data_IF_141874874072
#
_entry.id   IF_141874874072
#
_cell.length_a   1.000
_cell.length_b   1.000
_cell.length_c   1.000
_cell.angle_alpha   90.00
_cell.angle_beta   90.00
_cell.angle_gamma   90.00
#
_symmetry.space_group_name_H-M   'P 1'
#
loop_
_entity.id
_entity.type
_entity.pdbx_description
1 polymer ?
#
# COMPACT_ATOMS: atom_id res chain seq x y z
N UNK A 1 -18.46 1.42 -19.38
CA UNK A 1 -19.76 0.68 -18.98
C UNK A 1 -19.70 1.59 -17.63
N UNK A 2 -21.30 2.05 -17.26
CA UNK A 2 -21.19 2.41 -15.75
C UNK A 2 -22.28 1.52 -15.04
N UNK A 3 -21.77 1.44 -14.17
CA UNK A 3 -22.74 0.87 -13.00
C UNK A 3 -23.30 1.14 -11.71
N UNK A 4 -24.46 1.85 -11.92
CA UNK A 4 -25.10 2.64 -10.26
C UNK A 4 -25.40 1.60 -9.34
N UNK A 5 -24.60 1.61 -8.04
CA UNK A 5 -24.88 1.02 -6.96
C UNK A 5 -25.22 2.65 -5.96
N UNK A 6 -25.37 1.41 -4.87
CA UNK A 6 -26.15 2.01 -3.50
C UNK A 6 -25.70 1.84 -2.22
N UNK A 7 -25.23 2.55 -1.70
CA UNK A 7 -24.51 2.33 -0.18
C UNK A 7 -24.43 3.52 1.00
N UNK A 8 -24.72 3.14 2.11
CA UNK A 8 -24.75 3.96 3.03
C UNK A 8 -23.39 4.44 3.52
N UNK A 9 -23.55 5.84 3.85
CA UNK A 9 -21.99 6.42 4.09
C UNK A 9 -22.54 7.39 5.39
N UNK A 10 -21.55 7.74 6.32
CA UNK A 10 -21.74 8.65 7.41
C UNK A 10 -22.65 9.89 6.67
N UNK A 11 -23.85 10.86 7.35
CA UNK A 11 -24.12 11.60 6.64
C UNK A 11 -23.02 13.22 6.62
N UNK A 12 -22.03 13.17 7.37
CA UNK A 12 -21.16 14.14 7.71
C UNK A 12 -20.71 14.59 6.30
N UNK A 13 -19.94 13.24 5.79
CA UNK A 13 -19.10 12.83 4.00
C UNK A 13 -20.30 12.83 3.21
N UNK A 14 -21.71 13.08 3.02
CA UNK A 14 -22.47 13.01 2.22
C UNK A 14 -22.62 14.95 2.01
N UNK A 15 -22.44 15.79 3.33
CA UNK A 15 -22.68 17.39 3.20
C UNK A 15 -21.13 17.76 3.05
N UNK A 16 -20.07 16.72 3.16
CA UNK A 16 -18.84 16.91 2.03
C UNK A 16 -18.67 16.50 0.81
N UNK A 17 -19.20 15.57 0.73
CA UNK A 17 -19.48 15.33 -1.20
C UNK A 17 -20.64 16.42 -1.70
N UNK A 18 -21.46 16.92 -1.34
CA UNK A 18 -22.60 17.81 -2.00
C UNK A 18 -21.71 18.96 -1.95
N UNK A 19 -20.57 19.88 -1.33
CA UNK A 19 -19.81 20.64 -1.82
C UNK A 19 -19.00 20.05 -3.15
N UNK A 20 -18.89 19.25 -3.83
CA UNK A 20 -17.85 19.11 -4.92
C UNK A 20 -18.95 18.59 -6.28
N UNK A 21 -18.67 19.42 -7.13
CA UNK A 21 -19.27 20.14 -8.36
C UNK A 21 -19.78 18.76 -8.96
N UNK A 22 -18.71 17.77 -8.74
CA UNK A 22 -18.86 16.04 -9.99
C UNK A 22 -18.63 15.51 -8.50
N UNK A 23 -19.59 14.80 -7.78
CA UNK A 23 -19.53 14.17 -6.72
C UNK A 23 -19.24 12.67 -7.20
N UNK A 24 -19.78 12.18 -8.47
CA UNK A 24 -19.58 10.84 -9.20
C UNK A 24 -17.88 10.46 -9.30
N UNK A 25 -17.08 11.91 -9.88
CA UNK A 25 -16.13 11.85 -10.06
C UNK A 25 -15.41 11.73 -8.75
N UNK A 26 -15.20 12.18 -8.25
CA UNK A 26 -15.11 12.47 -6.52
C UNK A 26 -14.58 10.91 -6.15
N UNK A 27 -16.23 10.38 -6.33
CA UNK A 27 -16.11 9.13 -5.67
C UNK A 27 -15.39 7.84 -6.38
N UNK A 28 -14.90 8.35 -7.54
CA UNK A 28 -14.76 7.02 -8.98
C UNK A 28 -13.18 7.72 -8.07
N UNK A 29 -13.00 8.62 -8.55
CA UNK A 29 -10.96 8.40 -7.86
C UNK A 29 -11.09 8.36 -6.80
N UNK A 30 -11.80 8.35 -5.08
CA UNK A 30 -11.49 7.95 -4.13
C UNK A 30 -11.27 6.61 -4.05
N UNK A 31 -12.38 5.73 -4.43
CA UNK A 31 -12.45 4.49 -5.18
C UNK A 31 -10.81 3.72 -5.90
N UNK A 32 -10.54 4.79 -6.41
CA UNK A 32 -9.80 4.24 -7.41
C UNK A 32 -8.32 4.53 -6.63
N UNK A 33 -7.85 5.20 -5.85
CA UNK A 33 -6.98 5.56 -4.63
C UNK A 33 -7.17 4.21 -3.58
N UNK A 34 -8.03 4.02 -3.42
CA UNK A 34 -8.19 2.94 -2.34
C UNK A 34 -8.02 1.08 -2.86
N UNK A 35 -8.33 1.12 -4.33
CA UNK A 35 -8.30 0.11 -5.14
C UNK A 35 -6.94 -0.25 -5.45
N UNK A 36 -6.30 0.90 -5.78
CA UNK A 36 -5.01 0.89 -6.83
C UNK A 36 -3.80 0.12 -5.32
N UNK A 37 -3.23 -0.60 -5.53
CA UNK A 37 -2.36 -1.62 -5.00
C UNK A 37 -1.10 -1.27 -4.93
N UNK A 38 -0.67 0.29 -4.68
CA UNK A 38 0.11 0.87 -4.54
C UNK A 38 -0.04 0.39 -3.02
N UNK A 39 -0.09 -0.46 -2.54
CA UNK A 39 0.24 -0.87 -0.92
C UNK A 39 1.82 -0.39 -0.65
N UNK A 40 1.30 0.86 -0.06
CA UNK A 40 2.74 1.11 1.23
C UNK A 40 2.84 -0.07 2.15
N UNK A 41 3.68 -1.39 1.45
CA UNK A 41 3.95 -2.13 2.01
C UNK A 41 4.08 -2.38 3.61
N UNK A 42 3.21 -2.30 4.20
CA UNK A 42 3.21 -1.77 5.67
C UNK A 42 4.46 -3.69 6.32
N UNK A 43 5.41 -2.68 7.40
CA UNK A 43 6.51 -3.39 7.07
C UNK A 43 5.90 -5.15 7.99
N UNK A 44 4.63 -5.21 8.83
CA UNK A 44 3.93 -6.14 8.95
C UNK A 44 2.98 -7.08 8.32
N UNK A 45 3.18 -6.87 6.62
CA UNK A 45 2.68 -7.54 5.71
C UNK A 45 3.74 -8.12 4.31
N UNK A 46 4.24 -7.50 4.85
CA UNK A 46 5.81 -7.80 4.10
C UNK A 46 6.32 -9.27 4.59
N UNK A 47 6.65 -10.32 3.93
CA UNK A 47 6.89 -11.91 4.38
C UNK A 47 8.49 -11.85 4.43
N UNK A 48 8.92 -12.38 5.47
CA UNK A 48 10.92 -11.99 6.04
C UNK A 48 11.33 -11.84 4.78
N UNK A 49 11.45 -12.75 3.74
CA UNK A 49 12.38 -12.69 2.67
C UNK A 49 12.20 -11.66 1.85
N UNK A 50 11.33 -10.39 1.68
CA UNK A 50 10.76 -9.36 0.75
C UNK A 50 11.53 -8.39 2.04
N UNK A 51 11.73 -8.21 3.26
CA UNK A 51 12.23 -7.22 3.73
C UNK A 51 13.64 -7.53 4.39
N UNK A 52 13.99 -8.47 4.23
CA UNK A 52 15.34 -9.17 3.71
C UNK A 52 15.99 -8.59 2.26
N UNK A 53 15.54 -8.83 1.42
CA UNK A 53 15.59 -7.98 -0.16
C UNK A 53 16.20 -6.89 -0.19
N UNK A 54 15.11 -6.17 0.73
CA UNK A 54 14.88 -4.95 0.38
C UNK A 54 15.86 -3.88 1.24
N UNK A 55 16.42 -4.70 2.67
CA UNK A 55 17.50 -4.22 3.09
C UNK A 55 18.84 -4.58 2.77
N UNK A 56 19.17 -5.45 1.90
CA UNK A 56 19.89 -5.84 1.15
C UNK A 56 20.58 -4.75 -0.17
N UNK A 57 19.72 -4.17 -0.49
CA UNK A 57 19.59 -3.17 -1.73
C UNK A 57 20.03 -1.73 -0.47
N UNK A 58 20.25 -1.57 0.53
CA UNK A 58 20.23 -0.35 1.21
C UNK A 58 22.16 -0.76 2.26
N UNK A 59 22.48 -1.64 1.96
CA UNK A 59 23.95 -1.62 2.72
C UNK A 59 24.73 -1.65 1.49
N UNK A 60 26.43 -1.52 2.68
CA UNK A 60 27.53 -1.43 1.06
C UNK A 60 28.06 -2.72 1.11
N UNK A 61 28.07 -3.23 -0.53
CA UNK A 61 28.53 -4.72 -0.93
C UNK A 61 29.58 -5.18 0.72
N UNK A 62 30.17 -6.34 0.69
CA UNK A 62 31.13 -6.53 1.71
C UNK A 62 31.07 -5.80 3.30
N UNK A 63 29.58 -4.87 3.62
CA UNK A 63 29.60 -4.60 5.32
C UNK A 63 29.35 -5.84 5.87
N UNK A 64 29.55 -5.58 7.45
CA UNK A 64 29.49 -6.84 7.98
C UNK A 64 27.56 -7.13 8.13
N UNK A 65 27.14 -6.16 8.00
CA UNK A 65 25.07 -5.97 7.94
C UNK A 65 24.87 -6.74 7.08
N UNK A 66 25.52 -6.41 5.33
CA UNK A 66 25.49 -7.49 4.68
C UNK A 66 25.48 -8.93 4.66
N UNK A 67 26.81 -9.32 5.30
CA UNK A 67 27.07 -10.73 5.61
C UNK A 67 26.27 -11.53 6.64
N UNK A 68 25.97 -10.56 7.44
CA UNK A 68 24.63 -10.88 8.66
C UNK A 68 23.58 -10.89 8.24
N UNK A 69 22.59 -10.40 7.01
CA UNK A 69 21.86 -10.58 6.09
C UNK A 69 21.77 -11.54 5.24
N UNK A 70 22.92 -11.86 4.40
CA UNK A 70 23.32 -13.30 3.50
C UNK A 70 22.87 -14.48 4.50
N UNK A 71 23.70 -14.42 5.88
CA UNK A 71 23.62 -15.44 6.89
C UNK A 71 21.91 -15.91 7.45
N UNK A 72 20.95 -14.39 7.79
CA UNK A 72 19.95 -14.77 7.87
C UNK A 72 19.01 -15.14 6.83
N UNK A 73 19.16 -14.71 5.64
CA UNK A 73 18.72 -15.39 3.85
C UNK A 73 18.72 -16.95 4.09
N UNK A 74 19.66 -16.98 4.08
CA UNK A 74 20.46 -18.61 4.04
C UNK A 74 19.31 -19.43 5.11
N UNK A 75 19.06 -19.26 6.30
CA UNK A 75 18.63 -19.79 7.75
C UNK A 75 17.12 -20.26 7.35
N UNK A 76 16.38 -18.69 6.49
CA UNK A 76 15.06 -19.26 6.55
C UNK A 76 14.77 -19.17 5.10
N UNK A 77 15.30 -19.74 4.26
CA UNK A 77 15.58 -20.24 2.66
C UNK A 77 15.00 -21.44 2.76
#
# INVERSE_FOLDING_TARGET
MRVNRTFSIPVELVHELRKKHNQSETVTRALRKYLDDTEDYTLNEASDIIILNELRLRFKPMSPEMELLKTLIAIIS
#
